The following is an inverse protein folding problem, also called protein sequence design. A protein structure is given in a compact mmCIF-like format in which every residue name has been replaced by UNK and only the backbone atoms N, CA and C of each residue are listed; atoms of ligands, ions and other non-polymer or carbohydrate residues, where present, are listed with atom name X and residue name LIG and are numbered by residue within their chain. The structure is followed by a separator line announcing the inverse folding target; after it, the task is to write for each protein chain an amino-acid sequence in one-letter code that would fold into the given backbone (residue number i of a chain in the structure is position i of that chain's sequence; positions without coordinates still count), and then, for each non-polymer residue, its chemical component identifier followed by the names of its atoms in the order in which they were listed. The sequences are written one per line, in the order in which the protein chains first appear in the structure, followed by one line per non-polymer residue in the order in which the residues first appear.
data_IF_351079535461
#
_entry.id   IF_351079535461
#
_cell.length_a   1.000
_cell.length_b   1.000
_cell.length_c   1.000
_cell.angle_alpha   90.00
_cell.angle_beta   90.00
_cell.angle_gamma   90.00
#
_symmetry.space_group_name_H-M   'P 1'
#
loop_
_entity.id
_entity.type
_entity.pdbx_description
1 polymer ?
#
# COMPACT_ATOMS: atom_id res chain seq x y z
N UNK A 1 5.68 -14.89 -29.92
CA UNK A 1 5.43 -13.44 -29.10
C UNK A 1 4.22 -13.98 -28.04
N UNK A 2 4.93 -14.05 -26.83
CA UNK A 2 3.76 -14.31 -25.41
C UNK A 2 3.32 -13.07 -25.18
N UNK A 3 2.48 -12.95 -25.23
CA UNK A 3 1.38 -11.51 -24.54
C UNK A 3 2.09 -11.19 -23.02
N UNK A 4 3.06 -10.43 -22.46
CA UNK A 4 3.20 -10.69 -21.20
C UNK A 4 1.87 -9.75 -20.85
N UNK A 5 0.96 -9.88 -20.98
CA UNK A 5 0.00 -9.10 -19.80
C UNK A 5 0.82 -8.69 -18.27
N UNK A 6 1.17 -7.70 -18.96
CA UNK A 6 1.65 -6.55 -17.27
C UNK A 6 0.68 -6.95 -16.40
N UNK A 7 0.31 -7.14 -15.17
CA UNK A 7 -0.29 -7.00 -14.83
C UNK A 7 -0.41 -5.48 -14.01
N UNK A 8 -1.24 -4.95 -14.71
CA UNK A 8 -1.78 -3.33 -14.13
C UNK A 8 -1.36 -2.84 -12.82
N UNK A 9 0.19 -2.33 -12.30
CA UNK A 9 0.54 -2.24 -10.93
C UNK A 9 -0.35 -0.92 -10.64
N UNK A 10 -0.91 -0.94 -9.83
CA UNK A 10 -2.20 -0.02 -9.55
C UNK A 10 -1.57 0.09 -8.18
N UNK A 11 -1.83 1.50 -7.57
CA UNK A 11 -1.21 1.88 -5.86
C UNK A 11 -2.48 1.41 -5.07
N UNK A 12 -2.56 0.78 -4.44
CA UNK A 12 -3.43 0.19 -3.55
C UNK A 12 -4.13 1.19 -2.59
N UNK A 13 -3.38 2.60 -2.47
CA UNK A 13 -4.12 4.02 -1.92
C UNK A 13 -5.01 5.03 -2.70
N UNK A 14 -4.58 4.46 -4.02
CA UNK A 14 -4.78 5.80 -5.00
C UNK A 14 -5.48 5.64 -6.26
N UNK A 15 -5.20 5.01 -6.69
CA UNK A 15 -4.95 3.45 -8.09
C UNK A 15 -4.24 4.30 -9.29
N UNK A 16 -3.70 4.90 -9.11
CA UNK A 16 -2.76 5.71 -10.29
C UNK A 16 -1.40 4.55 -10.80
N UNK A 17 -1.31 4.25 -11.55
CA UNK A 17 0.04 3.31 -12.20
C UNK A 17 1.52 3.93 -12.48
N UNK A 18 1.50 5.39 -12.22
CA UNK A 18 2.47 6.20 -11.94
C UNK A 18 3.92 5.27 -11.45
N UNK A 19 4.92 5.23 -11.33
CA UNK A 19 6.03 4.52 -10.40
C UNK A 19 5.18 4.08 -9.40
N UNK A 20 4.58 2.80 -9.48
CA UNK A 20 4.14 1.33 -8.11
C UNK A 20 4.95 0.63 -8.80
N UNK A 21 5.47 0.23 -6.88
CA UNK A 21 6.71 -0.43 -6.56
C UNK A 21 5.63 -1.73 -5.38
N UNK A 22 6.30 -2.38 -5.14
CA UNK A 22 5.98 -3.55 -4.25
C UNK A 22 6.54 -2.93 -3.04
N UNK A 23 5.78 -2.89 -1.78
CA UNK A 23 6.44 -2.99 -0.70
C UNK A 23 5.38 -4.17 0.54
N UNK A 24 6.65 -4.43 0.92
CA UNK A 24 6.21 -5.37 1.92
C UNK A 24 6.09 -5.19 3.31
N UNK A 25 5.03 -4.81 4.38
CA UNK A 25 4.16 -3.91 5.01
C UNK A 25 4.10 -5.11 6.16
N UNK A 26 4.78 -4.93 7.79
CA UNK A 26 4.17 -5.65 8.76
C UNK A 26 3.31 -5.07 9.91
N UNK A 27 3.25 -3.46 9.69
CA UNK A 27 2.76 -3.23 10.72
C UNK A 27 1.27 -3.02 10.68
N UNK A 28 0.62 -4.30 10.25
CA UNK A 28 -0.90 -3.81 9.54
C UNK A 28 -1.05 -4.68 11.32
N UNK A 29 -2.46 -3.84 11.46
CA UNK A 29 -3.19 -4.16 12.78
C UNK A 29 -4.31 -4.68 12.62
N UNK A 30 -5.00 -6.00 13.32
CA UNK A 30 -4.19 -6.78 14.27
C UNK A 30 -3.18 -7.85 14.27
N UNK A 31 -2.41 -7.76 13.21
CA UNK A 31 -1.64 -8.58 12.41
C UNK A 31 0.07 -7.61 12.47
N UNK A 32 0.51 -7.42 13.42
CA UNK A 32 1.66 -6.78 13.07
C UNK A 32 3.14 -7.56 12.81
N UNK A 33 2.76 -9.09 12.74
CA UNK A 33 4.08 -10.05 12.51
C UNK A 33 3.80 -10.84 10.97
N UNK A 34 2.44 -10.51 10.05
CA UNK A 34 1.94 -10.74 9.00
C UNK A 34 2.57 -9.98 7.97
N UNK A 35 3.90 -10.73 7.11
CA UNK A 35 3.83 -9.58 5.88
C UNK A 35 2.84 -9.52 4.88
N UNK A 36 2.36 -8.56 4.57
CA UNK A 36 1.22 -8.01 3.12
C UNK A 36 2.33 -7.34 2.55
N UNK A 37 1.98 -8.23 1.01
CA UNK A 37 2.51 -7.19 -0.26
C UNK A 37 1.54 -5.88 -0.54
N UNK A 38 2.13 -5.14 -0.69
CA UNK A 38 0.98 -3.36 -1.14
C UNK A 38 1.86 -2.92 -2.67
N UNK A 39 1.02 -2.73 -3.40
CA UNK A 39 1.71 -1.96 -4.44
C UNK A 39 1.91 -0.52 -4.15
N UNK A 40 2.29 0.33 -4.21
CA UNK A 40 2.48 2.12 -3.06
C UNK A 40 3.34 2.65 -4.66
N UNK A 41 2.41 3.61 -5.20
CA UNK A 41 3.22 5.03 -5.51
C UNK A 41 4.48 5.44 -4.72
N UNK A 42 5.31 5.88 -5.76
CA UNK A 42 6.28 7.06 -4.86
C UNK A 42 6.05 7.62 -3.78
N UNK A 43 5.02 8.34 -4.11
CA UNK A 43 4.12 9.29 -2.97
C UNK A 43 3.66 8.39 -1.41
N UNK A 44 3.05 7.22 -1.87
CA UNK A 44 2.65 6.36 -0.71
C UNK A 44 3.44 5.69 0.43
N UNK A 45 4.47 5.00 -0.75
CA UNK A 45 5.83 4.74 -0.32
C UNK A 45 6.45 5.60 0.83
N UNK A 46 6.38 6.96 0.21
CA UNK A 46 7.19 7.73 1.28
C UNK A 46 5.94 8.51 2.43
N UNK A 47 4.96 8.35 1.93
CA UNK A 47 3.96 8.56 3.02
C UNK A 47 4.38 7.34 4.33
N UNK A 48 4.40 6.23 3.96
CA UNK A 48 4.55 5.27 5.00
C UNK A 48 5.53 4.87 5.68
N UNK A 49 7.07 5.28 4.96
CA UNK A 49 7.99 5.71 5.67
C UNK A 49 8.21 6.59 6.80
N UNK A 50 7.29 7.70 6.65
CA UNK A 50 7.18 9.12 7.47
C UNK A 50 5.64 8.67 8.32
N UNK A 51 5.58 7.16 8.43
CA UNK A 51 4.19 6.71 9.50
C UNK A 51 3.39 7.99 9.18
N UNK A 52 2.75 8.51 8.17
CA UNK A 52 1.72 9.20 8.13
C UNK A 52 0.60 8.46 7.06
N UNK A 53 0.89 6.69 6.72
CA UNK A 53 0.01 6.14 6.40
C UNK A 53 -0.32 5.03 6.88
N UNK A 54 -1.44 4.77 7.67
CA UNK A 54 -1.24 3.79 8.26
C UNK A 54 -2.46 2.25 7.58
N UNK A 55 -2.23 1.53 7.48
CA UNK A 55 -2.29 0.18 6.84
C UNK A 55 -3.16 -0.50 7.64
N UNK A 56 -4.58 -1.11 7.86
CA UNK A 56 -5.33 -1.83 8.86
C UNK A 56 -6.03 -2.79 7.95
N UNK A 57 -5.89 -3.80 8.86
CA UNK A 57 -7.40 -5.41 8.26
C UNK A 57 -8.51 -4.68 8.98
N UNK A 58 -9.34 -4.63 7.45
CA UNK A 58 -11.08 -5.15 8.36
C UNK A 58 -11.18 -6.32 8.60
N UNK A 59 -12.30 -6.41 8.85
CA UNK A 59 -13.37 -7.79 9.53
C UNK A 59 -13.34 -8.64 8.33
N UNK A 60 -12.96 -8.26 7.01
CA UNK A 60 -13.27 -8.97 5.84
C UNK A 60 -11.87 -9.78 5.45
N UNK A 61 -11.16 -9.19 6.08
CA UNK A 61 -9.47 -9.59 6.12
C UNK A 61 -9.14 -8.59 4.19
N UNK A 62 -9.59 -7.46 4.23
CA UNK A 62 -9.18 -6.39 3.65
C UNK A 62 -8.26 -5.10 4.24
N UNK A 63 -7.04 -5.00 3.47
CA UNK A 63 -6.63 -3.79 3.76
C UNK A 63 -7.31 -2.76 3.30
N UNK A 64 -7.46 -1.47 4.65
CA UNK A 64 -7.93 -0.39 4.37
C UNK A 64 -6.25 0.71 4.69
N UNK A 65 -6.32 1.70 3.92
CA UNK A 65 -5.09 2.46 3.88
C UNK A 65 -5.75 3.59 4.40
N UNK A 66 -5.20 4.80 5.52
CA UNK A 66 -5.21 5.91 6.00
C UNK A 66 -4.33 6.74 5.81
N UNK A 67 -4.42 8.11 5.42
CA UNK A 67 -3.68 9.08 5.70
C UNK A 67 -4.17 9.64 6.39
N UNK A 68 -3.12 10.24 7.54
CA UNK A 68 -2.62 10.93 8.54
C UNK A 68 -2.55 12.47 7.85
N UNK A 69 -3.72 13.23 8.09
CA UNK A 69 -3.70 14.95 7.51
C UNK A 69 -2.40 15.03 8.23
N UNK A 70 -1.57 15.85 8.18
CA UNK A 70 -1.01 16.73 8.34
C UNK A 70 -1.16 18.04 9.46
N UNK A 71 -0.96 17.98 10.55
CA UNK A 71 -1.69 18.82 11.77
C UNK A 71 -0.94 19.90 11.40
N UNK A 72 -1.00 20.72 10.48
CA UNK A 72 -0.29 21.63 10.16
C UNK A 72 -0.83 23.39 11.41
#
# INVERSE_FOLDING_TARGET
MTNYHSLDKQCSVCGTRKTVEIETVTNVIPQPEEMFPVFLCAKHKRALQEKLLDITLNKTGKLCFTLKKNVT
#
